data_IF_080594701186
#
_entry.id   IF_080594701186
#
_cell.length_a   1.000
_cell.length_b   1.000
_cell.length_c   1.000
_cell.angle_alpha   90.00
_cell.angle_beta   90.00
_cell.angle_gamma   90.00
#
_symmetry.space_group_name_H-M   'P 1'
#
loop_
_entity.id
_entity.type
_entity.pdbx_description
1 polymer ?
#
# COMPACT_ATOMS: atom_id res chain seq x y z
N UNK A 1 26.21 2.69 51.16
CA UNK A 1 25.55 3.83 51.10
C UNK A 1 25.87 4.37 49.37
N UNK A 2 24.53 3.62 48.54
CA UNK A 2 24.74 3.66 47.25
C UNK A 2 23.56 4.89 46.67
N UNK A 3 24.08 6.20 46.04
CA UNK A 3 23.26 6.95 45.45
C UNK A 3 22.45 6.69 44.59
N UNK A 4 21.75 7.00 44.81
CA UNK A 4 20.51 6.44 43.16
C UNK A 4 20.30 7.89 42.78
N UNK A 5 21.10 7.46 41.34
CA UNK A 5 20.82 9.18 40.89
C UNK A 5 19.66 8.93 39.59
N UNK A 6 18.50 9.40 40.53
CA UNK A 6 17.01 9.26 39.70
C UNK A 6 17.45 10.66 38.88
N UNK A 7 18.00 10.17 37.69
CA UNK A 7 17.69 10.97 35.96
C UNK A 7 16.26 11.14 35.42
N UNK A 8 15.67 12.20 35.99
CA UNK A 8 14.16 12.62 35.30
C UNK A 8 14.30 13.05 33.98
N UNK A 9 14.16 11.91 33.28
CA UNK A 9 13.55 11.68 32.02
C UNK A 9 12.43 12.93 32.11
N UNK A 10 12.71 14.27 30.89
CA UNK A 10 11.55 15.42 31.04
C UNK A 10 10.52 14.66 29.83
N UNK A 11 9.82 15.23 29.79
CA UNK A 11 8.38 14.97 29.13
C UNK A 11 9.04 14.82 27.55
N UNK A 12 8.68 13.25 26.99
CA UNK A 12 9.26 13.35 26.20
C UNK A 12 8.46 13.63 24.64
N UNK A 13 8.88 15.02 23.86
CA UNK A 13 8.51 15.79 23.26
C UNK A 13 7.37 15.03 21.94
N UNK A 14 6.33 15.08 22.25
CA UNK A 14 5.25 14.84 21.46
C UNK A 14 5.48 15.46 19.98
N UNK A 15 6.11 14.71 18.96
CA UNK A 15 6.40 15.23 17.51
C UNK A 15 5.45 15.44 16.76
N UNK A 16 4.43 14.43 16.73
CA UNK A 16 3.46 14.99 16.10
C UNK A 16 2.41 16.35 16.78
N UNK A 17 2.11 16.32 17.90
CA UNK A 17 1.14 17.62 18.67
C UNK A 17 2.25 18.78 18.25
N UNK A 18 3.22 18.66 18.17
CA UNK A 18 4.39 19.53 17.39
C UNK A 18 4.06 19.94 16.27
N UNK A 19 3.93 18.99 15.07
CA UNK A 19 3.62 19.04 13.96
C UNK A 19 3.09 19.05 13.39
N UNK A 20 1.55 18.87 13.88
CA UNK A 20 0.04 19.44 14.09
C UNK A 20 -0.19 21.17 14.50
N UNK A 21 0.54 21.43 15.63
CA UNK A 21 0.60 22.89 16.17
C UNK A 21 1.39 24.17 14.94
N UNK A 22 2.42 23.09 14.46
CA UNK A 22 3.75 24.16 13.46
C UNK A 22 3.60 23.94 11.72
N UNK A 23 2.63 22.99 11.11
CA UNK A 23 2.57 22.31 10.19
C UNK A 23 2.82 23.16 9.15
N UNK A 24 1.98 24.80 9.19
CA UNK A 24 1.54 25.67 8.23
C UNK A 24 3.23 26.65 7.70
N UNK A 25 3.98 26.28 8.89
CA UNK A 25 5.71 26.70 9.09
C UNK A 25 6.85 25.20 8.00
N UNK A 26 6.05 24.62 8.18
CA UNK A 26 6.91 23.21 7.77
C UNK A 26 6.65 22.76 6.60
N UNK A 27 4.85 23.00 6.33
CA UNK A 27 4.50 22.23 4.54
C UNK A 27 5.41 23.17 3.75
N UNK A 28 5.19 24.36 3.61
CA UNK A 28 6.33 25.11 2.19
C UNK A 28 7.57 24.42 2.14
N UNK A 29 8.33 24.22 3.05
CA UNK A 29 10.26 23.34 3.30
C UNK A 29 9.70 21.70 2.89
N UNK A 30 8.70 21.40 3.13
CA UNK A 30 8.35 19.75 2.73
C UNK A 30 8.08 19.52 1.17
N UNK A 31 7.33 20.81 0.84
CA UNK A 31 7.06 20.62 -0.90
C UNK A 31 8.03 21.08 -1.23
N UNK A 32 8.82 21.95 -1.02
CA UNK A 32 10.04 22.37 -1.72
C UNK A 32 11.60 21.43 -1.74
N UNK A 33 11.42 20.60 -0.54
CA UNK A 33 12.25 19.78 -0.42
C UNK A 33 12.31 18.56 -1.32
N UNK A 34 10.37 18.01 -0.68
CA UNK A 34 10.08 16.91 -1.92
C UNK A 34 10.45 16.71 -3.36
N UNK A 35 9.81 18.16 -3.54
CA UNK A 35 9.10 18.47 -5.52
C UNK A 35 11.04 18.81 -6.05
N UNK A 36 11.57 19.12 -5.33
CA UNK A 36 12.90 19.62 -6.12
C UNK A 36 14.12 18.39 -5.94
N UNK A 37 14.14 17.54 -4.74
CA UNK A 37 14.83 16.85 -4.29
C UNK A 37 14.96 15.35 -3.98
N UNK A 38 13.24 15.06 -3.78
CA UNK A 38 12.88 13.68 -3.83
C UNK A 38 12.10 12.80 -4.46
N UNK A 39 11.06 13.98 -5.29
CA UNK A 39 10.18 13.54 -6.09
C UNK A 39 10.37 13.58 -7.67
N UNK A 40 10.60 12.68 -8.43
CA UNK A 40 10.62 13.01 -10.29
C UNK A 40 9.16 12.79 -10.13
N UNK A 41 8.22 13.83 -11.44
CA UNK A 41 7.13 13.15 -11.36
C UNK A 41 7.43 13.63 -13.48
N UNK A 42 6.48 12.64 -13.89
CA UNK A 42 7.05 12.77 -15.83
C UNK A 42 5.04 12.51 -16.15
N UNK A 43 4.89 12.81 -17.07
CA UNK A 43 3.73 13.28 -17.90
C UNK A 43 3.14 14.32 -18.34
N UNK A 44 1.89 13.60 -18.92
CA UNK A 44 1.37 15.28 -19.41
C UNK A 44 0.72 16.05 -18.57
N UNK A 45 -0.22 17.27 -19.00
CA UNK A 45 -1.27 17.84 -18.30
C UNK A 45 -2.41 17.32 -17.73
N UNK A 46 -3.23 17.63 -16.85
CA UNK A 46 -4.15 16.92 -16.11
C UNK A 46 -4.34 16.03 -15.18
N UNK A 47 -3.21 15.70 -14.95
CA UNK A 47 -2.62 14.55 -14.20
C UNK A 47 -2.65 15.62 -12.03
N UNK A 48 -2.80 15.16 -10.91
CA UNK A 48 -2.70 15.56 -9.86
C UNK A 48 -2.09 14.40 -9.17
N UNK A 49 -0.85 15.41 -8.43
CA UNK A 49 -0.23 14.75 -7.09
C UNK A 49 -0.09 15.94 -5.72
N UNK A 50 -1.34 15.42 -4.90
CA UNK A 50 -1.83 15.88 -3.62
C UNK A 50 -1.36 15.63 -2.48
N UNK A 51 -0.52 16.11 -1.59
CA UNK A 51 -0.01 15.48 0.15
C UNK A 51 1.37 15.93 -0.24
N UNK A 52 2.07 16.23 -1.03
CA UNK A 52 3.57 16.53 -1.31
C UNK A 52 4.11 17.47 -0.02
N UNK A 53 3.61 18.16 0.54
CA UNK A 53 3.71 19.47 1.70
C UNK A 53 3.65 18.42 3.14
N UNK A 54 2.96 16.99 3.35
CA UNK A 54 2.66 16.53 4.00
C UNK A 54 3.11 15.33 4.62
N UNK A 55 3.84 14.72 3.87
CA UNK A 55 4.65 13.80 4.12
C UNK A 55 6.59 13.91 3.54
N UNK A 56 6.90 12.11 4.15
CA UNK A 56 8.51 12.38 3.91
C UNK A 56 8.77 11.67 2.44
N UNK A 57 9.22 12.70 1.78
CA UNK A 57 9.37 11.80 0.40
C UNK A 57 11.40 11.36 0.06
N UNK A 58 11.67 10.61 -0.58
CA UNK A 58 12.97 10.27 -0.50
C UNK A 58 13.00 9.25 -2.03
N UNK A 59 14.36 9.38 -3.05
CA UNK A 59 14.16 8.97 -4.39
C UNK A 59 12.82 8.05 -5.05
N UNK A 60 11.62 9.01 -4.45
CA UNK A 60 10.58 8.36 -5.84
C UNK A 60 10.23 9.01 -7.19
N UNK A 61 9.59 8.35 -7.48
CA UNK A 61 9.24 8.20 -9.11
C UNK A 61 7.76 8.10 -9.08
N UNK A 62 7.29 9.19 -10.01
CA UNK A 62 5.33 9.02 -10.43
C UNK A 62 5.48 9.64 -12.40
N UNK A 63 4.86 8.26 -12.73
CA UNK A 63 4.97 8.64 -13.88
C UNK A 63 3.78 8.34 -14.45
N UNK A 64 2.98 9.59 -15.24
CA UNK A 64 1.42 9.29 -16.10
C UNK A 64 1.75 9.46 -17.57
N UNK A 65 1.00 8.27 -17.99
CA UNK A 65 1.29 8.21 -19.47
C UNK A 65 -0.48 7.75 -19.93
N UNK A 66 -1.53 9.41 -20.00
CA UNK A 66 -2.65 9.73 -19.89
C UNK A 66 -2.92 10.19 -19.07
N UNK A 67 -4.40 11.17 -19.10
CA UNK A 67 -5.02 12.73 -18.21
C UNK A 67 -6.13 12.04 -17.21
N UNK A 68 -5.92 12.98 -16.18
CA UNK A 68 -7.16 13.02 -15.37
C UNK A 68 -6.70 11.69 -14.37
N UNK A 69 -5.32 11.60 -13.72
CA UNK A 69 -5.23 10.70 -12.54
C UNK A 69 -4.79 11.48 -11.19
N UNK A 70 -4.99 10.78 -10.86
CA UNK A 70 -4.88 11.40 -8.86
C UNK A 70 -3.91 10.71 -8.59
N UNK A 71 -2.63 10.60 -7.86
CA UNK A 71 -2.22 10.47 -6.77
C UNK A 71 -2.38 11.28 -4.99
N UNK A 72 -3.10 10.95 -4.45
CA UNK A 72 -3.15 11.27 -2.83
C UNK A 72 -2.35 10.65 -1.97
N UNK A 73 -1.52 11.56 -1.49
CA UNK A 73 -0.69 10.78 -0.34
C UNK A 73 -1.54 11.66 0.84
N UNK A 74 -2.00 10.90 2.13
CA UNK A 74 -1.93 11.34 3.64
C UNK A 74 -1.06 12.13 4.39
N UNK A 75 -1.07 12.61 5.47
CA UNK A 75 -0.75 13.12 6.20
C UNK A 75 0.13 12.59 7.09
N UNK A 76 1.50 12.77 7.44
CA UNK A 76 2.75 12.16 7.60
C UNK A 76 3.33 10.99 7.46
N UNK A 77 2.82 10.57 6.18
CA UNK A 77 3.37 9.17 5.37
C UNK A 77 4.66 9.52 4.88
N UNK A 78 5.08 8.64 4.87
CA UNK A 78 6.61 8.50 4.59
C UNK A 78 6.96 7.36 3.04
N UNK A 79 7.68 7.78 2.16
CA UNK A 79 8.09 7.49 0.86
C UNK A 79 9.56 7.41 0.71
N UNK A 80 10.02 5.90 0.54
CA UNK A 80 11.54 5.59 0.18
C UNK A 80 11.64 4.52 -1.04
N UNK A 81 12.10 5.46 -2.58
CA UNK A 81 12.08 4.67 -3.30
C UNK A 81 10.99 3.71 -3.95
N UNK A 82 9.95 4.33 -3.90
CA UNK A 82 8.67 4.07 -4.43
C UNK A 82 8.75 4.64 -5.77
N UNK A 83 7.82 3.75 -6.48
CA UNK A 83 7.47 4.09 -8.12
C UNK A 83 5.97 3.98 -8.47
N UNK A 84 5.38 4.93 -8.64
CA UNK A 84 4.11 4.78 -9.41
C UNK A 84 3.86 5.08 -10.94
N UNK A 85 3.26 4.14 -11.66
CA UNK A 85 3.65 4.18 -12.93
C UNK A 85 1.59 4.00 -13.02
N UNK A 86 1.30 4.61 -13.86
CA UNK A 86 -0.45 4.98 -14.22
C UNK A 86 0.05 5.32 -15.61
N UNK A 87 -0.48 3.87 -16.45
CA UNK A 87 -0.92 4.20 -18.25
C UNK A 87 -2.27 4.11 -17.99
N UNK A 88 -3.17 4.39 -18.62
CA UNK A 88 -4.41 4.76 -18.95
C UNK A 88 -4.29 6.12 -18.26
N UNK A 89 -6.28 6.79 -18.09
CA UNK A 89 -6.77 7.88 -17.79
C UNK A 89 -7.61 7.34 -16.73
N UNK A 90 -7.89 9.06 -15.60
CA UNK A 90 -9.19 8.34 -14.79
C UNK A 90 -8.52 7.18 -13.75
N UNK A 91 -6.79 7.27 -13.21
CA UNK A 91 -6.81 6.73 -12.37
C UNK A 91 -6.59 7.03 -10.89
N UNK A 92 -6.74 6.49 -10.11
CA UNK A 92 -6.80 6.59 -9.00
C UNK A 92 -5.80 6.34 -7.63
N UNK A 93 -4.55 6.58 -7.26
CA UNK A 93 -3.67 6.37 -5.80
C UNK A 93 -4.03 7.13 -5.06
N UNK A 94 -4.54 6.23 -3.88
CA UNK A 94 -5.03 7.25 -2.25
C UNK A 94 -4.13 6.14 -1.31
N UNK A 95 -3.40 7.09 -0.86
CA UNK A 95 -2.43 6.71 0.33
C UNK A 95 -2.89 7.19 1.36
N UNK A 96 -3.73 6.25 2.61
CA UNK A 96 -4.04 7.00 3.71
C UNK A 96 -2.77 7.42 4.82
N UNK A 97 -3.45 8.08 6.10
CA UNK A 97 -2.54 8.51 6.64
C UNK A 97 -1.70 7.90 7.24
N UNK A 98 -0.02 8.77 7.61
CA UNK A 98 0.72 7.53 8.14
C UNK A 98 1.37 6.15 7.58
N UNK A 99 1.17 6.42 6.55
CA UNK A 99 1.69 5.06 5.24
C UNK A 99 3.03 4.74 5.36
N UNK A 100 3.73 3.93 5.27
CA UNK A 100 4.92 3.87 5.01
C UNK A 100 5.38 3.08 3.93
N UNK A 101 6.37 3.12 2.89
CA UNK A 101 6.26 2.70 1.36
C UNK A 101 7.68 2.85 1.94
N UNK A 102 8.41 1.69 1.19
CA UNK A 102 9.54 1.19 1.29
C UNK A 102 9.97 0.44 0.14
N UNK A 103 10.62 1.09 -1.05
CA UNK A 103 11.24 0.22 -2.05
C UNK A 103 10.04 -0.34 -2.76
N UNK A 104 8.83 0.02 -3.17
CA UNK A 104 7.68 -0.60 -3.78
C UNK A 104 7.32 0.04 -4.65
N UNK A 105 6.28 -0.80 -5.86
CA UNK A 105 5.98 -0.10 -7.08
C UNK A 105 4.52 -0.57 -6.72
N UNK A 106 3.50 0.44 -7.46
CA UNK A 106 2.21 0.18 -7.87
C UNK A 106 2.25 0.64 -9.42
N UNK A 107 1.63 -0.05 -10.69
CA UNK A 107 1.36 -0.46 -11.53
C UNK A 107 0.04 -0.04 -12.06
N UNK A 108 -0.18 0.78 -12.66
CA UNK A 108 -1.98 1.24 -12.99
C UNK A 108 -1.40 0.94 -14.71
N UNK A 109 -2.80 -0.12 -15.42
CA UNK A 109 -2.45 -0.47 -16.82
C UNK A 109 -3.86 0.17 -17.20
N UNK A 110 -4.26 0.79 -17.70
CA UNK A 110 -6.02 1.43 -18.47
C UNK A 110 -6.86 2.01 -17.94
N UNK A 111 -7.46 2.72 -18.10
CA UNK A 111 -8.48 3.39 -17.47
C UNK A 111 -9.22 3.02 -16.07
N UNK A 112 -9.70 4.06 -15.33
CA UNK A 112 -10.65 4.05 -14.26
C UNK A 112 -10.67 2.79 -13.32
N UNK A 113 -8.81 2.74 -12.64
CA UNK A 113 -8.60 1.82 -11.68
C UNK A 113 -8.25 2.60 -10.66
N UNK A 114 -7.81 2.10 -9.14
CA UNK A 114 -8.18 2.46 -8.27
C UNK A 114 -6.76 1.58 -7.13
N UNK A 115 -6.36 1.90 -6.23
CA UNK A 115 -5.24 1.73 -5.68
C UNK A 115 -5.32 1.91 -4.42
N UNK A 116 -5.48 1.55 -2.98
CA UNK A 116 -6.28 2.48 -1.82
C UNK A 116 -5.36 1.36 -0.31
N UNK A 117 -4.12 1.76 0.01
CA UNK A 117 -3.49 1.33 1.02
C UNK A 117 -4.34 2.19 2.30
N UNK A 118 -4.72 2.03 2.83
CA UNK A 118 -5.99 2.61 4.24
C UNK A 118 -4.12 3.00 5.35
N UNK A 119 -4.94 3.97 6.36
CA UNK A 119 -4.03 4.85 6.92
C UNK A 119 -2.99 3.58 7.91
N UNK A 120 -1.90 3.93 8.37
CA UNK A 120 -0.94 3.31 9.18
C UNK A 120 -0.39 1.61 8.76
N UNK A 121 -0.73 1.71 7.19
CA UNK A 121 0.20 0.79 6.43
C UNK A 121 1.06 1.11 5.92
N UNK A 122 2.02 -0.33 6.14
CA UNK A 122 3.80 -0.28 6.16
C UNK A 122 3.90 -1.36 4.88
N UNK A 123 4.08 -1.09 3.98
CA UNK A 123 4.41 -1.37 2.76
C UNK A 123 6.06 -1.84 2.33
N UNK A 124 6.51 -2.88 2.27
CA UNK A 124 8.26 -2.95 2.14
C UNK A 124 8.67 -3.70 0.38
N UNK A 125 9.86 -3.52 0.49
CA UNK A 125 11.22 -3.69 -0.68
C UNK A 125 10.08 -4.25 -1.51
N UNK A 126 10.75 -4.60 -2.63
CA UNK A 126 9.83 -5.58 -3.78
C UNK A 126 8.50 -5.93 -4.25
N UNK A 127 7.70 -5.42 -3.23
CA UNK A 127 6.10 -6.08 -3.19
C UNK A 127 5.88 -4.80 -4.49
N UNK A 128 4.67 -5.38 -5.31
CA UNK A 128 4.43 -4.53 -6.44
C UNK A 128 2.88 -4.79 -6.10
N UNK A 129 1.71 -3.82 -6.05
CA UNK A 129 0.11 -3.50 -6.38
C UNK A 129 0.08 -3.38 -8.10
N UNK A 130 -0.56 -4.11 -8.71
CA UNK A 130 -1.32 -3.97 -10.06
C UNK A 130 -2.63 -3.94 -10.00
N UNK A 131 -3.40 -2.82 -10.65
CA UNK A 131 -4.24 -3.15 -10.91
C UNK A 131 -4.38 -2.39 -12.67
N UNK A 132 -5.51 -3.69 -13.48
CA UNK A 132 -5.81 -2.96 -14.79
C UNK A 132 -7.48 -3.22 -14.70
N UNK A 133 -7.87 -2.45 -16.05
CA UNK A 133 -9.02 -3.12 -16.73
C UNK A 133 -10.28 -2.34 -15.72
N UNK A 134 -9.99 -1.00 -15.20
CA UNK A 134 -11.11 -0.73 -14.28
C UNK A 134 -11.43 -1.71 -12.96
N UNK A 135 -10.01 -1.58 -12.60
CA UNK A 135 -10.76 -2.36 -11.45
C UNK A 135 -9.75 -1.72 -10.23
N UNK A 136 -10.34 -2.20 -8.62
CA UNK A 136 -9.13 -1.69 -7.47
C UNK A 136 -8.76 -2.82 -6.80
N UNK A 137 -7.89 -2.08 -5.71
CA UNK A 137 -7.18 -2.51 -4.75
C UNK A 137 -7.42 -2.03 -3.72
N UNK A 138 -8.34 -2.72 -2.83
CA UNK A 138 -8.54 -1.80 -1.32
C UNK A 138 -7.26 -2.88 -0.35
N UNK A 139 -6.44 -1.79 0.30
CA UNK A 139 -6.38 -2.11 1.81
C UNK A 139 -6.67 -1.30 3.02
N UNK A 140 -7.08 -2.30 3.83
CA UNK A 140 -7.64 -1.42 5.18
C UNK A 140 -6.80 -1.17 6.20
N UNK A 141 -7.30 -0.71 7.20
CA UNK A 141 -6.10 0.51 8.23
C UNK A 141 -5.55 -0.70 8.90
N UNK A 142 -3.75 -0.33 9.52
CA UNK A 142 -3.36 -1.00 9.94
C UNK A 142 -2.59 -2.24 9.35
N UNK A 143 -2.15 -2.33 8.25
CA UNK A 143 -1.72 -3.86 7.46
C UNK A 143 0.08 -3.77 7.38
N UNK A 144 0.26 -4.77 6.99
CA UNK A 144 1.67 -4.91 7.34
C UNK A 144 2.37 -6.06 6.06
N UNK A 145 2.85 -5.38 4.95
CA UNK A 145 3.06 -6.27 3.28
C UNK A 145 4.76 -6.17 3.76
N UNK A 146 4.79 -7.53 4.17
CA UNK A 146 6.34 -8.01 3.84
C UNK A 146 7.03 -7.11 2.67
N UNK A 147 8.39 -7.89 2.41
CA UNK A 147 8.92 -7.92 0.97
C UNK A 147 8.29 -8.81 0.10
N UNK A 148 8.76 -8.59 -1.25
CA UNK A 148 8.62 -9.46 -2.23
C UNK A 148 7.25 -10.13 -2.38
N UNK A 149 6.41 -9.46 -2.58
CA UNK A 149 4.69 -9.77 -2.27
C UNK A 149 3.93 -9.07 -3.55
N UNK A 150 3.32 -9.86 -4.26
CA UNK A 150 2.82 -9.31 -5.27
C UNK A 150 1.17 -9.46 -5.27
N UNK A 151 0.52 -8.54 -5.68
CA UNK A 151 -1.03 -8.05 -5.92
C UNK A 151 -1.14 -7.62 -6.81
N UNK A 152 -2.31 -8.54 -7.80
CA UNK A 152 -2.65 -8.07 -9.19
C UNK A 152 -4.01 -8.12 -9.40
N UNK A 153 -4.59 -7.48 -10.11
CA UNK A 153 -6.20 -7.68 -10.10
C UNK A 153 -6.10 -8.07 -11.48
N UNK A 154 -5.60 -8.52 -12.36
CA UNK A 154 -5.67 -9.59 -14.11
C UNK A 154 -4.22 -10.13 -14.55
N UNK A 155 -4.61 -10.67 -15.25
CA UNK A 155 -3.79 -11.49 -16.31
C UNK A 155 -2.55 -10.80 -17.48
N UNK A 156 -3.28 -9.53 -17.68
CA UNK A 156 -2.65 -8.85 -19.10
C UNK A 156 -2.68 -9.39 -19.94
N UNK A 157 -3.35 -10.55 -20.08
CA UNK A 157 -3.72 -11.37 -21.44
C UNK A 157 -5.36 -11.95 -21.80
N UNK A 158 -5.41 -12.10 -22.81
CA UNK A 158 -7.08 -13.43 -22.73
C UNK A 158 -6.69 -14.41 -22.98
N UNK A 159 -7.32 -15.29 -21.76
CA UNK A 159 -7.20 -16.69 -22.38
C UNK A 159 -9.21 -16.71 -23.07
N UNK A 160 -9.09 -17.68 -24.18
CA UNK A 160 -10.42 -17.66 -24.65
C UNK A 160 -10.94 -19.06 -24.48
N UNK A 161 -12.12 -19.15 -24.27
CA UNK A 161 -13.05 -20.46 -24.62
C UNK A 161 -12.49 -20.90 -26.11
N UNK A 162 -13.25 -22.49 -26.25
CA UNK A 162 -13.22 -22.67 -27.88
C UNK A 162 -14.12 -22.39 -28.85
N UNK A 163 -14.90 -21.27 -28.08
CA UNK A 163 -15.87 -20.41 -28.82
C UNK A 163 -15.41 -18.87 -29.14
N UNK A 164 -13.84 -18.59 -28.84
CA UNK A 164 -13.71 -17.42 -28.78
C UNK A 164 -13.95 -16.26 -27.72
N UNK A 165 -14.16 -16.56 -26.84
CA UNK A 165 -14.81 -15.65 -25.24
C UNK A 165 -13.54 -15.58 -24.80
N UNK A 166 -13.79 -14.23 -24.08
CA UNK A 166 -12.62 -14.22 -23.08
C UNK A 166 -13.17 -14.93 -21.60
N UNK A 167 -12.67 -15.99 -20.70
CA UNK A 167 -12.55 -16.55 -19.67
C UNK A 167 -11.79 -16.10 -18.56
N UNK A 168 -10.99 -15.22 -18.99
CA UNK A 168 -10.32 -14.68 -17.31
C UNK A 168 -10.32 -12.91 -17.35
N UNK A 169 -11.57 -12.13 -16.94
CA UNK A 169 -11.60 -11.17 -16.50
C UNK A 169 -10.72 -10.83 -15.43
N UNK A 170 -10.69 -9.61 -15.46
CA UNK A 170 -9.94 -8.71 -14.00
C UNK A 170 -10.73 -8.52 -13.15
N UNK A 171 -10.45 -8.62 -12.25
CA UNK A 171 -11.69 -8.63 -10.75
C UNK A 171 -10.69 -8.00 -9.24
N UNK A 172 -11.75 -7.29 -8.69
CA UNK A 172 -10.84 -6.68 -7.95
C UNK A 172 -10.43 -7.02 -6.50
N UNK A 173 -9.67 -6.68 -5.56
CA UNK A 173 -9.11 -6.90 -4.25
C UNK A 173 -9.64 -6.64 -3.31
N UNK A 174 -9.94 -7.15 -2.50
CA UNK A 174 -10.17 -6.55 -1.06
C UNK A 174 -9.31 -7.22 0.15
N UNK A 175 -8.50 -6.69 0.92
CA UNK A 175 -7.90 -6.46 1.97
C UNK A 175 -8.37 -6.29 3.52
N UNK A 176 -8.73 -6.84 4.47
CA UNK A 176 -9.48 -5.96 5.37
C UNK A 176 -8.56 -5.04 6.13
N UNK A 177 -8.90 -4.88 7.61
CA UNK A 177 -8.01 -4.30 8.70
C UNK A 177 -7.07 -5.35 9.56
N UNK A 178 -5.74 -4.44 9.59
CA UNK A 178 -5.04 -5.44 10.58
C UNK A 178 -4.42 -6.82 9.64
N UNK A 179 -3.91 -6.58 8.74
CA UNK A 179 -3.74 -7.54 8.16
C UNK A 179 -1.99 -7.90 7.92
N UNK A 180 -1.22 -8.90 7.88
CA UNK A 180 -0.04 -9.31 8.15
C UNK A 180 0.44 -10.32 7.03
N UNK A 181 0.78 -9.93 5.36
CA UNK A 181 1.04 -10.21 4.62
C UNK A 181 2.83 -10.75 4.56
N UNK A 182 3.03 -12.53 4.61
CA UNK A 182 4.27 -12.47 4.79
C UNK A 182 5.12 -12.53 3.40
N UNK A 183 6.50 -12.38 3.10
CA UNK A 183 7.21 -12.35 2.31
C UNK A 183 6.94 -13.39 0.78
N UNK A 184 6.86 -12.83 0.20
CA UNK A 184 6.53 -13.40 -1.37
C UNK A 184 5.30 -13.75 -1.71
N UNK A 185 4.23 -13.77 -0.34
CA UNK A 185 3.03 -14.30 -0.94
C UNK A 185 2.45 -13.26 -2.70
N UNK A 186 1.52 -14.04 -2.98
CA UNK A 186 0.92 -13.96 -4.57
C UNK A 186 -0.49 -13.68 -4.07
N UNK A 187 -1.26 -12.44 -4.21
CA UNK A 187 -2.81 -11.95 -4.36
C UNK A 187 -3.03 -11.66 -5.18
N UNK A 188 -3.91 -12.98 -6.04
CA UNK A 188 -4.67 -12.63 -7.37
C UNK A 188 -6.42 -11.92 -7.31
N UNK A 189 -6.59 -11.96 -8.37
CA UNK A 189 -7.75 -11.14 -8.70
C UNK A 189 -8.90 -11.80 -8.11
N UNK A 190 -9.65 -11.11 -7.82
CA UNK A 190 -11.17 -11.48 -6.94
C UNK A 190 -11.01 -12.05 -5.54
N UNK A 191 -9.67 -12.03 -5.23
CA UNK A 191 -9.33 -12.27 -3.42
C UNK A 191 -9.46 -11.43 -2.71
N UNK A 192 -10.20 -12.37 -1.30
CA UNK A 192 -10.65 -11.55 -0.69
C UNK A 192 -10.31 -11.72 0.55
N UNK A 193 -9.47 -10.89 1.64
CA UNK A 193 -8.83 -11.34 2.52
C UNK A 193 -9.89 -10.35 4.16
N UNK A 194 -10.05 -11.32 4.83
CA UNK A 194 -10.65 -10.47 6.25
C UNK A 194 -9.59 -9.87 7.05
N UNK A 195 -10.42 -9.06 8.15
CA UNK A 195 -9.40 -8.46 8.96
C UNK A 195 -8.67 -9.53 10.37
N UNK A 196 -7.59 -8.84 10.67
CA UNK A 196 -6.75 -9.46 11.76
C UNK A 196 -6.40 -10.84 11.43
N UNK A 197 -5.87 -10.78 10.29
CA UNK A 197 -5.48 -12.10 9.51
C UNK A 197 -3.91 -12.07 9.09
N UNK A 198 -3.40 -13.14 8.67
CA UNK A 198 -1.99 -13.39 8.89
C UNK A 198 -1.44 -14.35 7.63
N UNK A 199 -1.53 -13.67 6.18
CA UNK A 199 -1.07 -14.62 5.13
C UNK A 199 0.52 -15.06 5.15
N UNK A 200 0.59 -16.29 5.57
CA UNK A 200 1.65 -17.25 5.16
C UNK A 200 2.92 -16.87 3.91
N UNK A 201 3.84 -16.76 4.48
CA UNK A 201 5.40 -16.31 3.70
C UNK A 201 4.66 -17.41 2.00
N UNK A 202 5.00 -16.68 1.54
CA UNK A 202 5.08 -17.78 0.08
C UNK A 202 3.58 -17.86 -0.45
N UNK A 203 2.60 -17.74 0.35
CA UNK A 203 1.24 -17.99 0.00
C UNK A 203 0.66 -18.09 -1.31
N UNK A 204 -0.42 -18.31 -1.80
CA UNK A 204 -1.32 -18.15 -3.04
C UNK A 204 -2.21 -17.66 -2.40
N UNK A 205 -3.26 -16.72 -2.51
CA UNK A 205 -4.65 -16.19 -2.20
C UNK A 205 -4.78 -16.13 -3.39
N UNK A 206 -6.28 -16.77 -3.61
CA UNK A 206 -7.08 -16.60 -4.80
C UNK A 206 -8.55 -16.42 -4.29
N UNK A 207 -9.27 -15.96 -5.49
CA UNK A 207 -10.60 -16.14 -5.47
C UNK A 207 -11.59 -17.35 -4.95
N UNK A 208 -10.71 -18.58 -4.53
CA UNK A 208 -11.53 -19.39 -4.02
C UNK A 208 -10.89 -19.73 -2.57
N UNK A 209 -9.75 -19.16 -2.15
CA UNK A 209 -9.23 -18.87 -0.64
C UNK A 209 -10.33 -18.41 0.26
N UNK A 210 -10.73 -19.24 1.29
CA UNK A 210 -11.95 -18.93 2.05
C UNK A 210 -11.72 -17.77 2.94
N UNK A 211 -12.71 -17.00 2.41
CA UNK A 211 -12.41 -15.71 3.50
C UNK A 211 -12.95 -16.12 5.35
N UNK A 212 -12.00 -15.27 5.79
CA UNK A 212 -12.10 -15.18 7.16
C UNK A 212 -11.31 -14.56 7.77
N UNK A 213 -11.84 -14.11 9.13
CA UNK A 213 -11.53 -13.09 10.31
C UNK A 213 -10.66 -13.98 11.05
N UNK A 214 -9.30 -13.13 11.88
CA UNK A 214 -8.86 -13.76 12.46
C UNK A 214 -7.98 -14.84 12.37
N UNK A 215 -7.28 -14.74 11.41
CA UNK A 215 -6.90 -16.51 10.95
C UNK A 215 -5.32 -16.19 10.18
N UNK A 216 -4.52 -17.38 10.58
CA UNK A 216 -3.58 -18.11 9.54
C UNK A 216 -4.04 -18.40 8.30
N UNK A 217 -3.74 -18.06 7.32
CA UNK A 217 -4.03 -18.61 5.88
C UNK A 217 -2.58 -18.39 5.04
N UNK A 218 -2.23 -20.11 4.98
CA UNK A 218 -1.10 -20.56 4.68
C UNK A 218 -1.12 -21.52 3.07
N UNK A 219 -0.04 -21.65 2.50
CA UNK A 219 -0.11 -22.50 1.16
C UNK A 219 -0.57 -21.96 -0.21
N UNK A 220 -0.30 -23.04 -1.07
CA UNK A 220 -1.11 -22.86 -2.36
C UNK A 220 -1.60 -23.54 -3.19
N UNK A 221 -2.89 -23.34 -2.96
CA UNK A 221 -3.60 -21.75 -2.55
C UNK A 221 -3.81 -22.19 -1.12
N UNK A 222 -4.06 -20.84 -0.93
CA UNK A 222 -3.51 -20.42 0.67
C UNK A 222 -4.96 -20.95 1.50
N UNK A 223 -5.14 -21.72 2.40
CA UNK A 223 -6.27 -22.48 3.20
C UNK A 223 -5.72 -21.89 4.56
N UNK A 224 -6.94 -21.64 5.89
CA UNK A 224 -7.12 -20.95 7.00
C UNK A 224 -6.32 -22.50 7.53
N UNK A 225 -5.25 -21.93 8.58
CA UNK A 225 -4.21 -23.09 8.93
C UNK A 225 -4.51 -23.01 10.62
N UNK A 226 -4.99 -22.15 11.08
CA UNK A 226 -5.27 -21.32 12.73
C UNK A 226 -6.20 -20.50 12.69
N UNK A 227 -6.91 -20.58 13.51
CA UNK A 227 -8.48 -19.58 14.05
C UNK A 227 -8.50 -18.87 15.25
N UNK A 228 -9.03 -18.13 15.10
CA UNK A 228 -8.79 -17.30 16.67
C UNK A 228 -7.65 -16.41 17.45
N UNK A 229 -7.13 -15.78 16.31
CA UNK A 229 -6.10 -14.94 16.36
C UNK A 229 -5.56 -13.42 16.28
N UNK A 230 -4.66 -13.16 16.74
CA UNK A 230 -4.46 -11.86 16.31
C UNK A 230 -2.86 -11.79 16.65
N UNK A 231 -2.39 -10.94 16.08
CA UNK A 231 -1.08 -10.53 15.74
C UNK A 231 -0.43 -9.43 16.07
N UNK A 232 0.50 -9.15 16.70
CA UNK A 232 0.97 -7.24 17.13
C UNK A 232 2.72 -7.40 16.01
N UNK A 233 2.69 -6.49 15.92
CA UNK A 233 4.09 -5.76 15.39
C UNK A 233 5.34 -6.08 16.58
N UNK A 234 5.21 -5.88 17.61
CA UNK A 234 6.05 -6.21 18.69
C UNK A 234 6.23 -7.18 19.44
N UNK A 235 7.73 -7.68 19.28
CA UNK A 235 8.03 -9.22 19.89
C UNK A 235 7.98 -9.23 21.31
N UNK A 236 7.10 -9.52 22.19
CA UNK A 236 6.27 -9.85 23.05
C UNK A 236 7.05 -11.37 23.95
#
# INVERSE_FOLDING_TARGET
MASQNNETEGPAMDLKALYQKYAFLFRPLLYAKNRLLSLRIRGGSGNRVLGIDRCLMRRCRITFAGTGNTVEIGDMSTLQSVQITVCGSHNHVVLGDRVSLLGCTFSIEDDNNEINPGSHTYIYNGTELAAIEGTKITLGADCLLSSDIMIRTGDSHSILDEQGNRINPSGGISIGDHVWIGKGAVVLKNAQIGNNCVIGTGSLVTRSTETADNAILAGNPAKPIRRNITWNRERI
#
